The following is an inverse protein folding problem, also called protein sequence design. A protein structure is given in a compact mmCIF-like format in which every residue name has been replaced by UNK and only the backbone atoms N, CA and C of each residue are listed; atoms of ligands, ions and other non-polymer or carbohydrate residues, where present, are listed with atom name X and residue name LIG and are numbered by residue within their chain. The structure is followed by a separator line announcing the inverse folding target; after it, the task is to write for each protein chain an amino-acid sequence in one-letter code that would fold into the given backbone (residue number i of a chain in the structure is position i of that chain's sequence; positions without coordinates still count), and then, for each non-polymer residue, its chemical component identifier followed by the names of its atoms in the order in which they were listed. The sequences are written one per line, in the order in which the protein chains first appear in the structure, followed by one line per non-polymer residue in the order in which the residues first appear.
data_IF_064342235810
#
_entry.id   IF_064342235810
#
_cell.length_a   1.000
_cell.length_b   1.000
_cell.length_c   1.000
_cell.angle_alpha   90.00
_cell.angle_beta   90.00
_cell.angle_gamma   90.00
#
_symmetry.space_group_name_H-M   'P 1'
#
loop_
_entity.id
_entity.type
_entity.pdbx_description
1 polymer ?
#
# COMPACT_ATOMS: atom_id res chain seq x y z
N UNK A 1 -19.23 20.11 -5.35
CA UNK A 1 -20.36 20.74 -6.76
C UNK A 1 -19.91 21.63 -7.33
N UNK A 2 -20.64 22.97 -6.85
CA UNK A 2 -20.71 24.20 -7.51
C UNK A 2 -18.83 25.09 -7.45
N UNK A 3 -18.12 24.47 -6.84
CA UNK A 3 -16.47 25.09 -6.63
C UNK A 3 -15.81 24.38 -7.37
N UNK A 4 -15.95 22.52 -6.95
CA UNK A 4 -15.65 21.43 -8.15
C UNK A 4 -15.54 21.69 -9.47
N UNK A 5 -17.17 21.86 -10.02
CA UNK A 5 -17.28 22.47 -11.45
C UNK A 5 -16.73 23.67 -11.63
N UNK A 6 -16.05 24.63 -10.83
CA UNK A 6 -15.82 25.60 -11.83
C UNK A 6 -13.79 25.36 -10.94
N UNK A 7 -13.70 24.36 -10.78
CA UNK A 7 -11.63 24.00 -10.78
C UNK A 7 -11.33 24.92 -9.33
N UNK A 8 -12.22 25.13 -8.59
CA UNK A 8 -11.47 25.72 -6.97
C UNK A 8 -11.54 25.22 -6.45
N UNK A 9 -11.06 24.79 -5.59
CA UNK A 9 -10.85 24.32 -3.98
C UNK A 9 -11.09 24.49 -2.99
N UNK A 10 -10.88 23.84 -1.87
CA UNK A 10 -10.89 25.06 -0.62
C UNK A 10 -9.94 25.28 -0.10
N UNK A 11 -10.52 26.53 0.59
CA UNK A 11 -9.23 27.22 0.44
C UNK A 11 -8.47 26.84 2.24
N UNK A 12 -7.07 26.98 2.43
CA UNK A 12 -6.30 26.94 3.68
C UNK A 12 -6.91 26.99 4.81
N UNK A 13 -7.90 28.32 5.53
CA UNK A 13 -9.00 28.05 6.75
C UNK A 13 -10.03 27.19 6.79
N UNK A 14 -10.35 26.69 5.86
CA UNK A 14 -11.84 25.43 5.11
C UNK A 14 -10.94 24.12 5.36
N UNK A 15 -9.85 24.45 5.27
CA UNK A 15 -8.80 22.71 4.66
C UNK A 15 -8.74 22.16 6.33
N UNK A 16 -8.30 23.92 7.60
CA UNK A 16 -7.85 23.70 8.88
C UNK A 16 -9.25 23.96 9.52
N UNK A 17 -10.35 23.93 9.09
CA UNK A 17 -11.62 23.64 9.39
C UNK A 17 -11.98 22.38 9.49
N UNK A 18 -12.25 21.59 8.10
CA UNK A 18 -12.49 20.36 7.57
C UNK A 18 -11.74 19.16 8.76
N UNK A 19 -10.50 19.48 8.81
CA UNK A 19 -9.37 18.77 9.53
C UNK A 19 -9.90 18.55 10.69
N UNK A 20 -9.60 19.87 11.29
CA UNK A 20 -10.58 19.99 13.05
C UNK A 20 -11.87 18.71 12.91
N UNK A 21 -12.68 18.93 12.31
CA UNK A 21 -13.93 18.02 12.65
C UNK A 21 -13.90 16.56 11.57
N UNK A 22 -12.65 16.72 10.84
CA UNK A 22 -12.43 15.16 10.70
C UNK A 22 -11.42 14.24 11.71
N UNK A 23 -10.35 15.10 12.58
CA UNK A 23 -10.15 14.71 13.82
C UNK A 23 -11.11 14.28 15.38
N UNK A 24 -11.88 15.29 14.74
CA UNK A 24 -13.30 14.60 15.94
C UNK A 24 -13.88 13.48 15.79
N UNK A 25 -14.49 13.87 14.55
CA UNK A 25 -14.97 12.28 13.75
C UNK A 25 -14.25 11.39 13.71
N UNK A 26 -12.88 11.17 13.56
CA UNK A 26 -11.99 9.87 13.78
C UNK A 26 -11.52 9.92 15.41
N UNK A 27 -11.71 10.60 15.85
CA UNK A 27 -11.26 10.57 17.81
C UNK A 27 -12.57 9.97 18.47
N UNK A 28 -13.86 10.41 18.34
CA UNK A 28 -14.97 9.81 18.67
C UNK A 28 -15.49 8.38 18.38
N UNK A 29 -14.65 7.65 17.22
CA UNK A 29 -14.73 6.39 16.40
C UNK A 29 -14.08 5.38 17.18
N UNK A 30 -12.49 5.83 17.35
CA UNK A 30 -11.51 5.35 17.98
C UNK A 30 -11.63 5.45 19.24
N UNK A 31 -12.35 6.39 19.95
CA UNK A 31 -13.11 6.56 21.65
C UNK A 31 -13.88 5.13 21.89
N UNK A 32 -13.98 4.84 20.84
CA UNK A 32 -15.82 4.47 21.23
C UNK A 32 -15.37 2.57 21.12
N UNK A 33 -14.14 2.38 20.44
CA UNK A 33 -13.40 1.27 20.14
C UNK A 33 -13.02 0.59 21.16
N UNK A 34 -12.56 -0.70 20.89
CA UNK A 34 -11.48 -1.63 21.81
C UNK A 34 -9.83 -1.32 21.31
N UNK A 35 -10.05 -0.11 20.30
CA UNK A 35 -8.43 -0.18 20.14
C UNK A 35 -7.90 0.48 21.15
N UNK A 36 -8.24 1.39 22.17
CA UNK A 36 -7.38 2.09 23.31
C UNK A 36 -6.90 1.22 24.43
N UNK A 37 -7.67 0.05 24.46
CA UNK A 37 -7.63 -1.13 25.12
C UNK A 37 -6.46 -1.88 24.95
N UNK A 38 -6.59 -2.45 23.76
CA UNK A 38 -5.67 -3.50 23.05
C UNK A 38 -4.29 -3.32 23.87
N UNK A 39 -3.88 -4.37 23.72
CA UNK A 39 -2.09 -4.20 24.20
C UNK A 39 -1.44 -3.46 23.61
N UNK A 40 -0.90 -3.72 22.09
CA UNK A 40 -0.59 -3.06 21.50
C UNK A 40 -0.83 -1.44 21.40
N UNK A 41 -1.53 -1.26 20.95
CA UNK A 41 -1.91 0.50 21.69
C UNK A 41 -1.81 0.67 22.96
N UNK A 42 -1.69 -0.08 23.70
CA UNK A 42 -1.29 0.66 25.10
C UNK A 42 -0.05 1.03 25.58
N UNK A 43 0.89 0.41 24.67
CA UNK A 43 2.38 0.61 24.70
C UNK A 43 2.38 1.75 23.66
N UNK A 44 1.47 2.35 22.81
CA UNK A 44 1.74 3.54 22.18
C UNK A 44 1.75 4.77 23.14
N UNK A 45 1.21 4.55 24.50
CA UNK A 45 1.48 5.53 25.48
C UNK A 45 2.41 6.23 25.33
N UNK A 46 3.87 5.27 25.50
CA UNK A 46 5.00 5.55 25.70
C UNK A 46 5.83 6.80 24.84
N UNK A 47 5.18 6.74 23.36
CA UNK A 47 5.29 7.73 22.49
C UNK A 47 4.57 9.17 22.71
N UNK A 48 3.36 9.44 23.72
CA UNK A 48 3.04 9.96 23.76
C UNK A 48 3.34 10.72 24.95
N UNK A 49 4.37 10.38 25.67
CA UNK A 49 4.66 10.78 27.41
C UNK A 49 6.62 10.90 27.06
N UNK A 50 6.61 12.13 27.89
CA UNK A 50 8.53 11.85 27.59
C UNK A 50 8.99 10.42 28.45
N UNK A 51 10.01 10.05 27.84
CA UNK A 51 10.94 8.69 27.96
C UNK A 51 11.18 8.50 29.52
N UNK A 52 11.66 9.62 30.26
CA UNK A 52 11.94 9.32 31.70
C UNK A 52 10.32 8.71 32.63
N UNK A 53 9.46 9.85 32.34
CA UNK A 53 7.84 8.90 32.57
C UNK A 53 7.81 7.85 32.00
N UNK A 54 7.45 8.10 31.13
CA UNK A 54 7.10 6.33 30.20
C UNK A 54 7.89 5.43 30.98
N UNK A 55 9.05 5.24 31.32
CA UNK A 55 9.88 4.39 31.62
C UNK A 55 10.27 4.15 32.91
N UNK A 56 9.47 4.94 33.65
CA UNK A 56 9.40 5.21 35.22
C UNK A 56 7.93 4.31 35.49
N UNK A 57 6.84 5.25 34.87
CA UNK A 57 5.63 4.93 35.74
C UNK A 57 4.79 4.43 34.66
N UNK A 58 4.77 3.49 33.73
CA UNK A 58 4.25 2.91 32.68
C UNK A 58 3.02 2.08 33.24
N UNK A 59 3.16 1.39 34.38
CA UNK A 59 2.20 0.69 35.26
C UNK A 59 0.96 1.34 35.32
N UNK A 60 1.12 2.85 35.84
CA UNK A 60 0.46 3.63 36.67
C UNK A 60 0.18 4.31 35.16
N UNK A 61 0.42 4.73 33.81
CA UNK A 61 0.22 5.16 32.80
C UNK A 61 -0.92 4.52 32.19
N UNK A 62 -1.10 3.17 32.59
CA UNK A 62 -1.99 2.14 31.75
C UNK A 62 -3.33 2.20 32.51
N UNK A 63 -3.12 2.40 33.97
CA UNK A 63 -4.40 2.65 35.33
C UNK A 63 -4.99 4.08 34.90
N UNK A 64 -4.13 4.93 34.18
CA UNK A 64 -4.67 6.34 34.06
C UNK A 64 -6.21 6.56 34.07
N UNK A 65 -6.98 7.28 34.61
CA UNK A 65 -8.55 7.31 33.78
C UNK A 65 -8.58 8.04 32.60
N UNK A 66 -7.72 8.63 32.26
CA UNK A 66 -7.59 8.84 31.05
C UNK A 66 -6.96 8.48 29.40
N UNK A 67 -6.62 7.38 30.09
CA UNK A 67 -5.28 6.53 28.96
C UNK A 67 -6.15 6.30 27.66
N UNK A 68 -7.55 5.98 27.41
CA UNK A 68 -8.47 5.68 26.49
C UNK A 68 -8.23 6.70 25.50
N UNK A 69 -8.77 7.81 26.52
CA UNK A 69 -8.68 9.25 26.09
C UNK A 69 -7.13 9.93 24.80
N UNK A 70 -6.27 9.39 25.94
CA UNK A 70 -4.74 9.82 25.41
C UNK A 70 -4.71 9.55 24.49
N UNK A 71 -4.73 7.57 24.05
CA UNK A 71 -4.45 6.48 22.94
C UNK A 71 -5.34 6.84 21.86
N UNK A 72 -6.76 7.27 22.09
CA UNK A 72 -7.21 8.06 20.89
C UNK A 72 -6.87 9.44 20.75
N UNK A 73 -6.66 10.12 21.17
CA UNK A 73 -5.68 11.44 20.59
C UNK A 73 -4.61 11.32 20.01
N UNK A 74 -3.70 10.47 20.39
CA UNK A 74 -2.45 9.99 19.84
C UNK A 74 -2.66 9.55 18.84
N UNK A 75 -3.71 8.67 18.48
CA UNK A 75 -3.88 7.57 17.20
C UNK A 75 -4.18 8.57 16.38
N UNK A 76 -5.28 9.40 16.35
CA UNK A 76 -6.08 9.99 15.50
C UNK A 76 -5.28 11.37 15.05
N UNK A 77 -4.15 11.44 15.71
CA UNK A 77 -3.31 12.42 15.57
C UNK A 77 -1.92 12.06 14.55
N UNK A 78 -1.54 10.78 14.66
CA UNK A 78 -0.61 9.88 14.23
C UNK A 78 -1.09 9.66 12.81
N UNK A 79 -2.54 9.12 12.73
CA UNK A 79 -3.27 8.25 11.35
C UNK A 79 -3.14 9.98 10.34
N UNK A 80 -4.08 11.26 10.92
CA UNK A 80 -4.41 11.90 10.02
C UNK A 80 -3.62 13.06 9.97
N UNK A 81 -2.44 12.91 10.30
CA UNK A 81 -0.99 13.68 9.87
C UNK A 81 -0.50 13.02 8.80
N UNK A 82 -0.41 11.91 8.80
CA UNK A 82 0.43 11.09 7.90
C UNK A 82 -0.36 10.57 6.32
N UNK A 83 -1.67 10.35 6.72
CA UNK A 83 -2.41 10.31 5.48
C UNK A 83 -3.16 10.67 5.21
N UNK A 84 -3.36 12.03 6.08
CA UNK A 84 -4.25 13.39 5.60
C UNK A 84 -6.08 13.61 5.80
N UNK A 85 -6.25 14.12 5.61
CA UNK A 85 -7.98 14.15 6.47
C UNK A 85 -9.00 13.38 6.23
N UNK A 86 -8.39 13.16 4.67
CA UNK A 86 -9.86 12.53 4.02
C UNK A 86 -9.50 11.11 3.55
N UNK A 87 -8.40 10.21 4.19
CA UNK A 87 -8.12 9.17 3.89
C UNK A 87 -9.00 8.09 4.51
N UNK A 88 -9.28 8.63 5.85
CA UNK A 88 -9.98 7.30 7.13
C UNK A 88 -11.28 7.20 6.35
N UNK A 89 -11.61 8.47 6.06
CA UNK A 89 -12.97 8.78 5.17
C UNK A 89 -13.31 7.36 4.12
N UNK A 90 -12.44 7.73 3.19
CA UNK A 90 -12.35 7.41 2.21
C UNK A 90 -12.29 5.65 2.01
N UNK A 91 -11.27 5.36 3.05
CA UNK A 91 -11.20 4.10 3.22
C UNK A 91 -12.19 3.23 4.00
N UNK A 92 -12.74 4.10 4.81
CA UNK A 92 -14.23 3.40 5.49
C UNK A 92 -15.45 3.24 4.36
N UNK A 93 -15.20 3.97 3.18
CA UNK A 93 -16.19 4.15 2.27
C UNK A 93 -15.60 2.90 1.44
N UNK A 94 -14.89 3.04 0.75
CA UNK A 94 -14.34 2.18 -0.47
C UNK A 94 -14.07 0.40 0.50
N UNK A 95 -13.66 0.16 2.02
CA UNK A 95 -13.53 -0.98 2.17
C UNK A 95 -15.25 -1.41 3.00
N UNK A 96 -15.66 -0.58 3.24
CA UNK A 96 -16.98 -1.16 4.39
C UNK A 96 -16.36 -1.20 5.89
N UNK A 97 -15.08 -1.29 6.10
CA UNK A 97 -14.78 -1.13 7.32
C UNK A 97 -14.93 -0.17 8.42
N UNK A 98 -14.60 -0.53 9.77
CA UNK A 98 -14.79 0.71 10.72
C UNK A 98 -13.30 0.96 10.80
N UNK A 99 -13.32 2.11 11.35
CA UNK A 99 -12.28 3.24 11.20
C UNK A 99 -11.31 2.48 12.34
N UNK A 100 -11.40 1.87 13.33
CA UNK A 100 -10.91 0.38 14.53
C UNK A 100 -9.98 -0.17 13.25
N UNK A 101 -11.04 -0.92 12.82
CA UNK A 101 -10.02 -1.95 11.13
C UNK A 101 -8.75 -1.49 10.89
N UNK A 102 -9.60 0.15 9.82
CA UNK A 102 -8.37 0.56 9.31
C UNK A 102 -7.15 0.92 9.98
N UNK A 103 -7.68 1.47 11.21
CA UNK A 103 -6.35 2.15 12.07
C UNK A 103 -5.44 0.92 12.42
N UNK A 104 -6.09 -0.30 13.34
CA UNK A 104 -4.88 -2.03 12.87
C UNK A 104 -4.34 -2.02 11.58
N UNK A 105 -4.78 -2.17 10.44
CA UNK A 105 -4.12 -2.34 9.42
C UNK A 105 -3.09 -1.04 9.24
N UNK A 106 -3.64 0.33 9.46
CA UNK A 106 -2.67 1.13 9.16
C UNK A 106 -1.05 1.11 10.35
N UNK A 107 -1.33 0.58 11.49
CA UNK A 107 -0.09 0.05 12.37
C UNK A 107 0.13 -0.77 11.92
N UNK A 108 -0.15 -2.06 11.57
CA UNK A 108 0.42 -3.09 10.81
C UNK A 108 1.76 -2.64 9.60
N UNK A 109 1.05 -1.92 8.89
CA UNK A 109 1.68 -1.63 7.40
C UNK A 109 2.87 -0.25 7.74
N UNK A 110 2.47 0.15 9.08
CA UNK A 110 3.27 0.86 9.37
C UNK A 110 4.72 0.34 9.79
N UNK A 111 4.40 -0.40 10.50
CA UNK A 111 5.82 -1.11 11.26
C UNK A 111 6.36 -2.49 10.50
N UNK A 112 5.29 -3.12 9.76
CA UNK A 112 6.12 -4.21 8.57
C UNK A 112 6.93 -2.97 7.75
N UNK A 113 6.29 -2.34 6.98
CA UNK A 113 7.04 -1.58 6.30
C UNK A 113 8.21 -0.64 6.98
N UNK A 114 8.46 -0.61 7.71
CA UNK A 114 9.62 0.03 9.03
C UNK A 114 9.52 1.84 8.27
N UNK A 115 8.29 2.52 8.37
CA UNK A 115 7.99 3.59 7.74
C UNK A 115 8.90 4.62 8.22
N UNK A 116 9.30 4.37 9.42
CA UNK A 116 9.47 5.16 10.45
C UNK A 116 11.32 6.01 9.84
N UNK A 117 11.78 5.22 9.18
CA UNK A 117 13.50 5.43 8.36
C UNK A 117 13.13 6.64 7.21
N UNK A 118 11.97 6.24 7.16
CA UNK A 118 11.47 6.94 5.86
C UNK A 118 10.91 8.55 6.45
N UNK A 119 9.90 8.70 7.54
CA UNK A 119 9.90 9.91 7.80
C UNK A 119 11.26 10.44 8.59
N UNK A 120 11.83 9.80 8.90
CA UNK A 120 13.03 10.22 9.77
C UNK A 120 14.13 10.63 8.54
N UNK A 121 13.96 9.81 7.42
CA UNK A 121 14.63 10.82 6.48
C UNK A 121 14.11 11.83 5.62
N UNK A 122 12.49 12.16 5.95
CA UNK A 122 12.04 13.02 4.77
C UNK A 122 12.19 14.31 5.94
N UNK A 123 12.27 14.21 7.30
CA UNK A 123 12.29 15.45 8.26
C UNK A 123 13.78 15.73 8.14
N UNK A 124 14.76 15.20 7.51
CA UNK A 124 16.07 15.49 7.42
C UNK A 124 15.92 16.41 6.32
N UNK A 125 15.50 15.35 5.06
CA UNK A 125 15.66 17.13 3.69
C UNK A 125 14.53 17.68 4.20
N UNK A 126 13.84 18.23 5.20
CA UNK A 126 13.33 20.03 5.20
C UNK A 126 14.08 21.27 4.92
N UNK A 127 13.97 21.57 4.11
CA UNK A 127 14.63 22.90 3.67
C UNK A 127 15.94 22.54 3.23
N UNK A 128 16.31 21.08 2.57
CA UNK A 128 17.49 20.58 2.09
C UNK A 128 17.23 20.46 0.64
N UNK A 129 15.86 19.81 -0.09
CA UNK A 129 15.53 19.87 -0.98
C UNK A 129 14.72 20.56 -1.51
N UNK A 130 14.04 20.35 -2.66
CA UNK A 130 12.68 21.56 -3.75
C UNK A 130 11.12 20.69 -3.05
N UNK A 131 10.48 21.59 -2.12
CA UNK A 131 9.36 21.37 -1.74
C UNK A 131 8.45 19.94 -2.50
N UNK A 132 8.49 20.37 -3.74
CA UNK A 132 7.49 19.63 -4.62
C UNK A 132 8.55 18.34 -4.73
N UNK A 133 10.04 17.84 -4.42
CA UNK A 133 10.39 16.48 -4.58
C UNK A 133 9.80 16.25 -3.07
N UNK A 134 9.85 16.85 -1.99
CA UNK A 134 9.51 16.90 -1.09
C UNK A 134 7.84 16.06 -0.46
N UNK A 135 7.49 16.55 -0.95
CA UNK A 135 5.42 16.28 -0.94
C UNK A 135 5.47 15.30 -1.78
N UNK A 136 6.36 14.96 -2.78
CA UNK A 136 6.15 13.79 -3.90
C UNK A 136 6.92 12.62 -3.32
N UNK A 137 7.52 12.59 -2.27
CA UNK A 137 8.15 11.39 -1.36
C UNK A 137 6.96 11.33 -0.42
N UNK A 138 6.57 12.06 0.00
CA UNK A 138 5.41 12.20 1.42
C UNK A 138 4.22 11.47 0.97
N UNK A 139 3.70 11.78 -0.58
CA UNK A 139 2.18 11.19 -1.05
C UNK A 139 3.00 9.76 -1.56
N UNK A 140 4.27 9.38 -2.18
CA UNK A 140 4.82 7.95 -2.17
C UNK A 140 4.59 7.27 -1.18
N UNK A 141 5.27 7.77 -0.01
CA UNK A 141 4.97 7.08 1.72
C UNK A 141 3.86 6.60 2.16
N UNK A 142 2.65 7.54 1.58
CA UNK A 142 1.33 7.85 2.06
C UNK A 142 0.34 6.49 1.29
N UNK A 143 0.57 6.09 0.13
CA UNK A 143 0.23 5.52 -0.98
C UNK A 143 0.37 4.33 -0.99
N UNK A 144 2.18 3.56 -0.11
CA UNK A 144 2.42 2.96 -0.08
C UNK A 144 1.76 2.44 1.35
N UNK A 145 1.07 3.11 2.60
CA UNK A 145 0.71 2.57 3.61
C UNK A 145 -0.51 2.34 3.39
N UNK A 146 -1.64 3.18 2.77
CA UNK A 146 -3.05 3.07 2.20
C UNK A 146 -3.14 1.72 1.21
N UNK A 147 -2.33 1.72 0.49
CA UNK A 147 -2.42 0.19 -0.28
C UNK A 147 -2.23 -0.98 0.85
N UNK A 148 -0.78 -0.81 1.91
CA UNK A 148 -0.91 -1.95 3.09
C UNK A 148 -2.24 -2.18 3.60
N UNK A 149 -2.94 -0.94 3.98
CA UNK A 149 -3.97 -1.07 4.53
C UNK A 149 -5.66 -1.62 4.19
N UNK A 150 -4.80 -1.92 2.90
CA UNK A 150 -6.43 -2.39 1.88
C UNK A 150 -6.20 -3.53 1.54
N UNK A 151 -4.68 -3.97 1.49
CA UNK A 151 -4.07 -5.42 1.52
C UNK A 151 -4.75 -6.26 2.88
N UNK A 152 -4.27 -5.36 3.62
CA UNK A 152 -5.13 -6.16 4.83
C UNK A 152 -6.23 -6.71 5.66
N UNK A 153 -6.76 -5.11 5.15
CA UNK A 153 -8.42 -5.79 5.17
C UNK A 153 -8.73 -6.76 4.39
N UNK A 154 -8.59 -6.35 3.04
CA UNK A 154 -8.56 -7.62 2.03
C UNK A 154 -8.48 -9.05 2.70
N UNK A 155 -7.51 -9.11 2.65
CA UNK A 155 -6.94 -10.51 3.12
C UNK A 155 -7.35 -11.65 4.36
N UNK A 156 -7.63 -10.42 5.42
CA UNK A 156 -8.07 -11.01 6.81
C UNK A 156 -9.10 -9.90 7.44
N UNK A 157 -10.01 -9.04 6.66
CA UNK A 157 -11.33 -8.08 7.19
C UNK A 157 -10.79 -8.01 8.74
N UNK A 158 -11.36 -8.05 9.58
CA UNK A 158 -11.42 -7.46 10.27
C UNK A 158 -10.74 -7.84 11.58
N UNK A 159 -10.16 -9.46 11.14
CA UNK A 159 -9.13 -10.15 12.40
C UNK A 159 -7.79 -9.42 12.00
N UNK A 160 -7.56 -8.56 12.57
CA UNK A 160 -6.06 -7.66 12.79
C UNK A 160 -5.65 -8.12 14.00
N UNK A 161 -5.42 -8.84 14.49
CA UNK A 161 -4.10 -8.64 15.90
C UNK A 161 -2.83 -8.35 15.62
N UNK A 162 -2.47 -7.15 15.32
CA UNK A 162 -1.86 -5.82 15.19
C UNK A 162 -0.18 -6.68 15.12
N UNK A 163 -0.22 -7.30 16.63
CA UNK A 163 1.19 -7.79 16.70
C UNK A 163 1.53 -9.00 16.18
N UNK A 164 0.52 -9.78 16.56
CA UNK A 164 0.86 -11.54 15.52
C UNK A 164 0.91 -11.12 13.94
N UNK A 165 0.26 -10.11 13.21
CA UNK A 165 0.07 -9.74 12.36
C UNK A 165 1.88 -9.61 11.70
N UNK A 166 1.93 -8.35 12.68
CA UNK A 166 3.87 -7.57 12.66
C UNK A 166 4.60 -8.75 12.37
N UNK A 167 4.68 -9.96 13.96
CA UNK A 167 5.31 -10.74 13.63
C UNK A 167 5.06 -12.05 12.79
N UNK A 168 4.27 -11.72 12.06
CA UNK A 168 4.42 -12.88 10.81
C UNK A 168 4.40 -12.48 9.39
N UNK A 169 4.48 -11.49 9.13
CA UNK A 169 5.06 -10.07 7.79
C UNK A 169 6.30 -9.93 7.98
N UNK A 170 6.92 -9.12 9.01
CA UNK A 170 7.97 -8.05 9.03
C UNK A 170 9.37 -8.93 8.54
N UNK A 171 9.55 -9.92 8.92
CA UNK A 171 10.88 -10.58 8.35
C UNK A 171 10.74 -10.90 7.02
N UNK A 172 9.14 -11.73 6.78
CA UNK A 172 9.51 -11.89 5.25
C UNK A 172 9.67 -10.22 4.72
N UNK A 173 8.90 -9.46 4.67
CA UNK A 173 8.76 -8.17 3.98
C UNK A 173 10.08 -7.57 4.09
N UNK A 174 10.60 -7.46 4.89
CA UNK A 174 12.12 -6.74 5.34
C UNK A 174 13.12 -7.60 4.30
N UNK A 175 13.48 -9.00 4.25
CA UNK A 175 13.97 -9.79 3.54
C UNK A 175 13.88 -9.80 1.80
N UNK A 176 12.74 -9.16 1.81
CA UNK A 176 12.31 -9.16 0.06
C UNK A 176 12.69 -7.61 -0.26
N UNK A 177 12.29 -6.79 0.83
CA UNK A 177 12.35 -5.61 0.40
C UNK A 177 13.80 -4.47 0.70
N UNK A 178 14.98 -5.08 1.45
CA UNK A 178 16.02 -4.72 1.68
C UNK A 178 16.94 -4.40 0.62
N UNK A 179 17.94 -3.39 0.89
CA UNK A 179 18.92 -3.18 -0.36
C UNK A 179 19.66 -4.86 -0.75
N UNK A 180 19.88 -4.78 -2.31
CA UNK A 180 20.20 -5.89 -2.47
C UNK A 180 19.38 -7.20 -2.40
N UNK A 181 18.12 -6.92 -1.66
CA UNK A 181 16.99 -7.68 -1.15
C UNK A 181 16.59 -8.77 -2.93
N UNK A 182 15.63 -9.61 -2.41
CA UNK A 182 15.14 -10.41 -3.51
C UNK A 182 14.56 -9.44 -4.71
N UNK A 183 13.66 -8.29 -4.67
CA UNK A 183 12.65 -7.58 -5.09
C UNK A 183 13.67 -6.83 -5.70
N UNK A 184 14.80 -5.90 -5.51
CA UNK A 184 15.86 -5.27 -6.08
C UNK A 184 16.50 -6.36 -7.40
N UNK A 185 16.88 -7.46 -7.20
CA UNK A 185 17.22 -7.90 -8.28
C UNK A 185 16.54 -8.75 -8.97
N UNK A 186 15.28 -8.77 -9.23
CA UNK A 186 14.03 -9.30 -10.01
C UNK A 186 13.87 -7.85 -10.78
N UNK A 187 13.77 -6.51 -10.34
CA UNK A 187 13.28 -5.66 -10.43
C UNK A 187 14.18 -4.42 -10.96
N UNK A 188 14.95 -5.16 -11.32
CA UNK A 188 16.58 -3.86 -11.43
C UNK A 188 16.49 -2.69 -12.05
N UNK A 189 16.07 -3.00 -13.55
CA UNK A 189 15.55 -2.04 -14.31
C UNK A 189 14.38 -1.14 -14.07
N UNK A 190 13.33 -1.60 -13.69
CA UNK A 190 11.96 -0.70 -12.92
C UNK A 190 12.95 0.00 -11.93
N UNK A 191 13.42 -0.68 -10.63
CA UNK A 191 13.83 0.08 -9.47
C UNK A 191 14.83 1.18 -10.12
N UNK A 192 16.03 0.53 -11.19
CA UNK A 192 16.77 1.65 -11.25
C UNK A 192 16.61 2.80 -12.11
N UNK A 193 14.81 2.73 -13.17
CA UNK A 193 15.19 3.66 -13.79
C UNK A 193 14.31 5.07 -12.71
N UNK A 194 13.51 4.00 -11.98
CA UNK A 194 12.93 5.29 -10.47
C UNK A 194 14.05 5.34 -10.00
N UNK A 195 14.64 4.92 -9.36
CA UNK A 195 15.73 5.59 -8.12
C UNK A 195 16.86 6.70 -8.92
N UNK A 196 16.70 6.45 -10.51
CA UNK A 196 17.81 6.91 -11.23
C UNK A 196 16.89 8.57 -11.56
N UNK A 197 15.60 8.62 -11.21
CA UNK A 197 14.65 9.72 -11.77
C UNK A 197 14.56 10.69 -10.13
N UNK A 198 14.43 9.79 -9.03
CA UNK A 198 14.34 10.85 -7.99
C UNK A 198 15.66 11.28 -7.36
N UNK A 199 16.95 10.57 -7.89
CA UNK A 199 18.11 11.07 -7.68
C UNK A 199 18.32 12.45 -8.87
N UNK A 200 17.67 12.75 -9.71
CA UNK A 200 17.97 13.52 -10.34
C UNK A 200 17.60 15.02 -9.45
N UNK A 201 16.80 14.53 -8.24
CA UNK A 201 16.42 15.74 -7.25
C UNK A 201 16.85 15.94 -6.09
N UNK A 202 18.80 15.73 -6.08
CA UNK A 202 19.30 16.14 -5.37
C UNK A 202 19.48 14.93 -4.07
N UNK A 203 18.61 13.72 -4.25
CA UNK A 203 18.74 12.59 -3.30
C UNK A 203 19.94 12.09 -3.64
N UNK A 204 20.46 11.51 -2.25
CA UNK A 204 21.54 10.33 -2.67
C UNK A 204 20.90 9.02 -2.93
N UNK A 205 21.53 8.19 -4.08
CA UNK A 205 20.88 6.86 -4.13
C UNK A 205 20.14 5.90 -3.53
N UNK A 206 21.23 6.12 -1.90
CA UNK A 206 20.40 4.87 -0.46
C UNK A 206 18.75 5.58 -0.48
N UNK A 207 19.39 6.67 -0.92
CA UNK A 207 17.96 7.76 -0.15
C UNK A 207 16.55 7.53 -1.43
N UNK A 208 17.19 7.55 -2.64
CA UNK A 208 15.95 7.71 -3.85
C UNK A 208 15.93 6.15 -3.75
N UNK A 209 16.57 5.01 -3.64
CA UNK A 209 16.17 3.63 -4.10
C UNK A 209 15.23 3.33 -2.53
N UNK A 210 15.27 3.78 -1.06
CA UNK A 210 14.64 3.70 -0.01
C UNK A 210 12.57 4.03 -0.42
N UNK A 211 12.94 5.08 -1.37
CA UNK A 211 11.18 5.41 -1.45
C UNK A 211 10.88 4.59 -3.12
N UNK A 212 11.70 4.19 -4.04
CA UNK A 212 11.56 3.06 -4.93
C UNK A 212 11.02 1.89 -4.78
N UNK A 213 11.73 1.64 -3.57
CA UNK A 213 10.65 0.19 -3.16
C UNK A 213 9.64 0.09 -2.26
N UNK A 214 9.16 1.84 -2.15
CA UNK A 214 7.58 1.72 -1.10
C UNK A 214 6.64 0.78 -2.13
N UNK A 215 6.45 1.00 -3.33
CA UNK A 215 5.24 0.62 -4.20
C UNK A 215 5.52 -0.97 -3.54
N UNK A 216 6.88 -1.58 -3.81
CA UNK A 216 6.69 -3.05 -3.82
C UNK A 216 6.72 -4.03 -2.61
N UNK A 217 6.02 -3.07 -1.55
CA UNK A 217 5.86 -3.77 0.10
C UNK A 217 4.47 -4.45 -0.13
N UNK A 218 3.68 -3.98 -1.25
CA UNK A 218 2.21 -4.83 -1.19
C UNK A 218 2.58 -5.89 -1.52
N UNK A 219 3.21 -6.20 -2.93
CA UNK A 219 4.05 -7.24 -3.72
C UNK A 219 4.72 -8.24 -2.68
N UNK A 220 5.55 -7.90 -1.58
CA UNK A 220 5.94 -8.62 -1.00
C UNK A 220 5.26 -9.35 0.27
N UNK A 221 4.12 -8.61 0.63
CA UNK A 221 3.40 -9.26 1.80
C UNK A 221 2.29 -10.15 0.67
N UNK A 222 1.66 -10.08 -0.67
CA UNK A 222 1.61 -11.46 -1.05
C UNK A 222 2.40 -12.58 -1.13
N UNK A 223 3.62 -12.35 -1.68
CA UNK A 223 4.30 -13.05 -1.86
C UNK A 223 5.01 -14.13 -0.23
N UNK A 224 4.69 -12.83 0.64
CA UNK A 224 4.96 -13.66 2.39
C UNK A 224 3.53 -14.25 2.64
N UNK A 225 2.06 -13.89 2.15
CA UNK A 225 1.38 -14.77 2.77
C UNK A 225 0.76 -15.89 1.74
N UNK A 226 1.25 -16.06 0.56
CA UNK A 226 1.78 -17.50 0.09
C UNK A 226 2.60 -18.48 0.29
N UNK A 227 3.52 -17.98 0.56
CA UNK A 227 4.97 -18.49 1.40
C UNK A 227 4.51 -19.38 2.89
N UNK A 228 3.34 -18.73 3.47
CA UNK A 228 2.89 -19.37 4.63
C UNK A 228 1.87 -20.25 3.89
N UNK A 229 1.37 -19.85 3.45
CA UNK A 229 0.10 -20.86 2.95
C UNK A 229 0.44 -21.81 2.26
N UNK A 230 1.56 -22.35 1.76
CA UNK A 230 1.84 -23.05 0.73
C UNK A 230 3.05 -23.92 1.72
N UNK A 231 3.55 -23.53 2.66
CA UNK A 231 5.06 -23.73 3.18
C UNK A 231 6.19 -24.13 2.70
N UNK A 232 6.48 -23.01 1.95
CA UNK A 232 7.46 -22.97 1.11
C UNK A 232 8.38 -21.91 1.12
N UNK A 233 9.66 -21.69 1.29
CA UNK A 233 10.81 -20.08 1.34
C UNK A 233 10.19 -19.25 0.31
N UNK A 234 9.90 -18.00 1.11
CA UNK A 234 9.43 -17.12 0.99
C UNK A 234 10.18 -16.50 -0.97
N UNK A 235 12.01 -16.87 -0.88
CA UNK A 235 12.03 -16.18 -2.12
C UNK A 235 11.68 -16.78 -3.15
N UNK A 236 11.61 -18.42 -2.81
CA UNK A 236 11.00 -19.13 -4.09
C UNK A 236 9.50 -18.74 -4.75
N UNK A 237 8.53 -18.63 -3.50
CA UNK A 237 7.39 -17.90 -4.23
C UNK A 237 7.20 -16.31 -4.88
N UNK A 238 8.29 -15.48 -3.93
CA UNK A 238 8.71 -14.04 -4.73
C UNK A 238 9.18 -14.44 -6.20
N UNK A 239 10.37 -15.20 -6.48
CA UNK A 239 11.02 -15.81 -7.70
C UNK A 239 9.42 -16.07 -8.67
N UNK A 240 8.54 -16.48 -8.30
CA UNK A 240 7.37 -17.33 -9.56
C UNK A 240 6.67 -16.24 -9.19
N UNK A 241 5.81 -15.38 -8.37
CA UNK A 241 5.26 -14.50 -8.57
C UNK A 241 5.85 -13.24 -9.15
N UNK A 242 6.93 -12.84 -9.43
CA UNK A 242 7.00 -11.69 -10.05
C UNK A 242 7.69 -12.24 -11.23
N UNK A 243 7.85 -13.52 -11.48
CA UNK A 243 7.80 -14.09 -13.01
C UNK A 243 6.44 -13.85 -13.18
N UNK A 244 5.17 -14.43 -12.76
CA UNK A 244 3.95 -14.01 -13.15
C UNK A 244 3.34 -12.91 -13.66
N UNK A 245 4.07 -11.85 -12.55
CA UNK A 245 3.83 -10.26 -12.80
C UNK A 245 4.00 -9.91 -13.76
N UNK A 246 5.51 -10.14 -14.60
CA UNK A 246 6.04 -9.98 -15.13
C UNK A 246 5.66 -10.30 -16.61
N UNK A 247 5.24 -11.81 -17.12
CA UNK A 247 4.92 -12.17 -18.42
C UNK A 247 3.00 -11.60 -18.40
N UNK A 248 2.50 -11.45 -17.23
CA UNK A 248 0.94 -10.43 -17.55
C UNK A 248 1.24 -8.75 -17.65
N UNK A 249 2.16 -8.67 -17.90
CA UNK A 249 2.59 -7.12 -17.99
C UNK A 249 1.55 -6.48 -16.73
N UNK A 250 1.61 -6.81 -15.91
CA UNK A 250 0.66 -5.92 -14.84
C UNK A 250 1.55 -4.52 -13.92
N UNK A 251 2.63 -4.30 -14.52
CA UNK A 251 3.45 -3.05 -14.08
C UNK A 251 2.62 -2.38 -15.12
N UNK A 252 2.64 -1.98 -16.61
CA UNK A 252 1.71 -1.27 -17.52
C UNK A 252 -0.02 -1.49 -17.18
N UNK A 253 -0.43 -2.33 -16.68
CA UNK A 253 -1.45 -2.68 -16.15
C UNK A 253 -1.88 -1.67 -15.09
N UNK A 254 -1.31 -1.34 -14.00
CA UNK A 254 -1.28 -0.48 -12.68
C UNK A 254 -0.83 0.80 -13.05
N UNK A 255 0.09 1.15 -13.81
CA UNK A 255 0.24 2.51 -14.47
C UNK A 255 -1.07 3.30 -15.08
N UNK A 256 -1.28 2.23 -16.20
CA UNK A 256 -2.25 2.79 -16.50
C UNK A 256 -3.63 3.27 -16.03
N UNK A 257 -3.54 2.20 -14.97
CA UNK A 257 -4.44 2.22 -14.06
C UNK A 257 -4.60 3.63 -12.94
N UNK A 258 -3.21 3.94 -12.71
CA UNK A 258 -2.57 5.02 -11.99
C UNK A 258 -3.33 6.60 -12.61
N UNK A 259 -3.06 6.42 -14.25
CA UNK A 259 -3.80 7.92 -14.88
C UNK A 259 -4.95 7.77 -15.06
N UNK A 260 -5.78 6.69 -14.47
CA UNK A 260 -7.33 7.24 -14.84
C UNK A 260 -7.99 8.36 -14.15
N UNK A 261 -9.00 8.91 -14.54
CA UNK A 261 -9.66 10.04 -13.47
C UNK A 261 -9.67 9.74 -12.81
N UNK A 262 -10.15 10.92 -11.25
CA UNK A 262 -10.40 10.92 -9.92
C UNK A 262 -11.16 11.50 -9.53
N UNK A 263 -12.46 11.96 -10.36
CA UNK A 263 -12.78 13.22 -10.30
C UNK A 263 -14.10 13.28 -9.37
N UNK A 264 -14.66 11.69 -9.29
CA UNK A 264 -15.71 11.57 -8.19
C UNK A 264 -15.54 10.38 -7.68
N UNK A 265 -16.31 9.72 -7.09
CA UNK A 265 -16.43 9.06 -5.90
C UNK A 265 -16.89 7.70 -6.91
N UNK A 266 -17.02 7.68 -8.06
CA UNK A 266 -17.08 6.72 -8.68
C UNK A 266 -15.77 5.94 -9.32
N UNK A 267 -15.22 6.85 -10.21
CA UNK A 267 -14.28 7.21 -10.93
C UNK A 267 -12.62 6.61 -9.77
N UNK A 268 -12.53 6.65 -8.45
CA UNK A 268 -11.88 6.59 -7.21
C UNK A 268 -12.16 4.57 -6.98
N UNK A 269 -13.62 4.23 -7.57
CA UNK A 269 -13.98 3.09 -6.95
C UNK A 269 -13.67 1.92 -7.90
N UNK A 270 -14.17 2.33 -9.23
CA UNK A 270 -13.55 2.19 -10.30
C UNK A 270 -12.24 1.91 -10.56
N UNK A 271 -11.25 2.91 -10.20
CA UNK A 271 -9.83 2.39 -10.16
C UNK A 271 -9.18 1.18 -8.92
N UNK A 272 -9.95 1.43 -8.17
CA UNK A 272 -9.51 0.83 -6.67
C UNK A 272 -10.43 -0.69 -7.18
N UNK A 273 -11.54 -0.78 -7.58
CA UNK A 273 -11.75 -2.11 -8.55
C UNK A 273 -10.94 -2.90 -9.51
N UNK A 274 -10.36 -2.37 -10.27
CA UNK A 274 -9.59 -3.08 -11.40
C UNK A 274 -8.09 -3.25 -10.34
N UNK A 275 -7.84 -2.20 -9.47
CA UNK A 275 -6.23 -2.98 -8.93
C UNK A 275 -6.81 -4.12 -8.17
N UNK A 276 -7.71 -4.61 -7.49
CA UNK A 276 -8.25 -5.78 -6.89
C UNK A 276 -8.62 -6.44 -7.47
N UNK A 277 -9.19 -6.71 -8.79
CA UNK A 277 -8.84 -7.70 -9.71
C UNK A 277 -7.88 -7.74 -9.84
N UNK A 278 -6.67 -7.14 -10.95
CA UNK A 278 -4.77 -7.57 -11.07
C UNK A 278 -4.63 -8.25 -9.88
N UNK A 279 -4.82 -8.01 -8.31
CA UNK A 279 -4.32 -8.09 -7.64
C UNK A 279 -4.85 -9.74 -7.42
N UNK A 280 -6.11 -9.92 -7.57
CA UNK A 280 -7.03 -10.98 -7.44
C UNK A 280 -6.35 -11.89 -8.55
N UNK A 281 -6.17 -11.62 -9.67
CA UNK A 281 -6.09 -12.58 -11.27
C UNK A 281 -4.48 -13.05 -10.90
N UNK A 282 -3.34 -12.16 -10.04
CA UNK A 282 -2.08 -12.97 -9.86
C UNK A 282 -2.52 -13.96 -8.77
N UNK A 283 -3.03 -13.90 -7.80
CA UNK A 283 -3.34 -14.62 -6.64
C UNK A 283 -3.38 -16.12 -7.05
N UNK A 284 -5.07 -15.93 -7.83
CA UNK A 284 -5.63 -17.15 -8.63
C UNK A 284 -4.73 -18.08 -9.51
N UNK A 285 -3.55 -17.26 -10.19
CA UNK A 285 -2.43 -17.97 -11.04
C UNK A 285 -1.45 -18.62 -10.24
N UNK A 286 -1.02 -17.90 -9.27
CA UNK A 286 -0.17 -18.14 -8.37
C UNK A 286 -0.89 -19.74 -7.74
N UNK A 287 -1.98 -19.52 -6.96
CA UNK A 287 -2.45 -20.85 -6.15
C UNK A 287 -2.43 -21.77 -7.41
N UNK A 288 -2.97 -21.71 -8.64
CA UNK A 288 -3.09 -22.96 -9.63
C UNK A 288 -1.64 -23.49 -9.98
N UNK A 289 -0.50 -22.53 -9.73
CA UNK A 289 0.58 -23.08 -9.72
C UNK A 289 1.28 -23.74 -8.42
N UNK A 290 1.33 -23.27 -7.24
CA UNK A 290 1.84 -23.49 -6.35
C UNK A 290 1.01 -24.91 -5.61
N UNK A 291 -0.38 -25.45 -6.04
CA UNK A 291 -0.47 -26.96 -6.15
C UNK A 291 -0.36 -27.79 -6.60
N UNK A 292 1.09 -27.26 -7.51
CA UNK A 292 1.92 -28.21 -8.37
C UNK A 292 2.72 -28.71 -7.47
N UNK A 293 3.37 -29.92 -7.46
CA UNK A 293 4.91 -30.10 -6.67
C UNK A 293 5.94 -29.91 -7.27
N UNK A 294 6.10 -29.62 -8.91
CA UNK A 294 7.02 -28.50 -9.38
C UNK A 294 5.96 -26.97 -10.40
N UNK A 295 6.05 -25.91 -9.23
CA UNK A 295 5.23 -24.98 -9.63
C UNK A 295 6.19 -24.26 -10.64
N UNK A 296 7.68 -24.71 -10.65
CA UNK A 296 8.35 -23.58 -12.17
C UNK A 296 7.82 -24.76 -13.31
N UNK A 297 7.85 -25.82 -13.34
CA UNK A 297 7.41 -26.53 -14.75
C UNK A 297 5.87 -26.07 -15.04
N UNK A 298 5.28 -26.37 -14.23
CA UNK A 298 3.65 -26.05 -14.25
C UNK A 298 3.61 -24.53 -14.62
N UNK A 299 3.88 -23.26 -13.78
CA UNK A 299 4.30 -22.29 -14.65
C UNK A 299 4.73 -22.34 -16.37
N UNK A 300 6.01 -22.90 -16.94
CA UNK A 300 6.41 -22.74 -18.11
C UNK A 300 5.19 -23.59 -18.93
N UNK A 301 4.57 -24.62 -18.84
CA UNK A 301 4.09 -25.24 -19.25
C UNK A 301 2.28 -24.40 -20.10
N UNK A 302 2.17 -23.62 -18.38
CA UNK A 302 0.81 -23.01 -18.86
C UNK A 302 1.14 -21.59 -19.36
N UNK A 303 2.66 -21.04 -19.26
CA UNK A 303 3.34 -20.33 -20.82
C UNK A 303 2.77 -20.66 -21.82
N UNK A 304 3.09 -21.92 -22.25
CA UNK A 304 3.39 -22.91 -23.18
C UNK A 304 2.24 -22.79 -24.16
N UNK A 305 0.80 -23.47 -23.32
CA UNK A 305 -0.08 -23.17 -23.32
C UNK A 305 -1.40 -22.18 -23.94
N UNK A 306 -0.71 -21.18 -23.29
CA UNK A 306 -1.33 -19.47 -23.58
C UNK A 306 -0.44 -19.03 -24.34
N UNK A 307 0.57 -19.04 -24.84
CA UNK A 307 1.71 -18.34 -25.85
C UNK A 307 0.71 -17.07 -26.71
N UNK A 308 0.06 -17.64 -27.77
CA UNK A 308 -0.55 -17.24 -28.47
C UNK A 308 -1.72 -15.45 -27.75
N UNK A 309 -2.07 -16.51 -26.87
CA UNK A 309 -3.16 -15.03 -26.24
C UNK A 309 -2.47 -14.21 -25.40
N UNK A 310 -0.89 -14.34 -24.64
CA UNK A 310 0.01 -13.62 -24.28
C UNK A 310 0.52 -12.43 -25.50
N UNK A 311 0.68 -13.09 -26.49
CA UNK A 311 1.48 -12.15 -27.60
C UNK A 311 0.21 -11.46 -27.78
N UNK A 312 -1.24 -11.52 -28.01
CA UNK A 312 -1.87 -10.72 -28.43
C UNK A 312 -1.97 -9.62 -27.64
N UNK A 313 -2.41 -9.96 -26.30
CA UNK A 313 -2.60 -8.71 -25.24
C UNK A 313 -1.42 -8.18 -25.42
N UNK A 314 -0.54 -8.44 -25.46
CA UNK A 314 0.80 -7.73 -25.60
C UNK A 314 0.83 -6.88 -26.70
N UNK A 315 0.28 -7.65 -27.97
CA UNK A 315 0.40 -6.47 -29.32
C UNK A 315 -0.74 -5.30 -29.27
N UNK A 316 -1.87 -5.72 -28.30
CA UNK A 316 -3.08 -5.00 -27.84
C UNK A 316 -2.08 -3.60 -26.80
N UNK A 317 -1.63 -3.78 -26.04
CA UNK A 317 -1.45 -2.87 -25.07
C UNK A 317 0.23 -2.21 -25.82
N UNK A 318 0.93 -2.85 -26.57
CA UNK A 318 1.57 -1.65 -27.09
C UNK A 318 0.97 -0.73 -28.24
N UNK A 319 0.26 -1.13 -28.97
CA UNK A 319 -0.71 -0.41 -29.61
C UNK A 319 -1.30 0.72 -29.23
N UNK A 320 -1.91 0.74 -27.98
CA UNK A 320 -1.95 1.43 -26.77
C UNK A 320 -1.03 2.57 -26.81
N UNK A 321 -0.09 2.48 -26.05
CA UNK A 321 1.09 2.82 -26.06
C UNK A 321 1.41 3.60 -27.31
N UNK A 322 1.63 3.04 -28.61
CA UNK A 322 2.02 3.88 -29.49
C UNK A 322 0.90 5.32 -30.39
N UNK A 323 -0.38 5.09 -29.30
CA UNK A 323 -1.47 6.01 -29.66
C UNK A 323 -0.98 7.12 -28.60
N UNK A 324 -0.34 8.04 -28.85
CA UNK A 324 -0.17 9.06 -27.86
C UNK A 324 -1.18 10.56 -28.06
N UNK A 325 -2.31 10.19 -28.26
CA UNK A 325 -3.35 11.10 -28.89
C UNK A 325 -4.67 10.62 -27.61
N UNK A 326 -4.51 10.06 -26.92
CA UNK A 326 -5.69 9.74 -26.43
C UNK A 326 -5.63 8.70 -25.31
N UNK A 327 -5.48 9.18 -24.00
CA UNK A 327 -5.56 8.15 -22.42
C UNK A 327 -6.56 6.89 -22.75
N UNK A 328 -5.80 6.30 -21.87
CA UNK A 328 -6.76 4.62 -22.20
C UNK A 328 -7.96 5.09 -21.07
N UNK A 329 -8.53 4.71 -21.80
CA UNK A 329 -9.99 4.78 -21.14
C UNK A 329 -10.47 3.23 -20.13
N UNK A 330 -10.86 3.82 -18.79
CA UNK A 330 -11.43 2.89 -18.22
C UNK A 330 -12.18 1.46 -18.63
N UNK A 331 -12.76 1.82 -19.81
CA UNK A 331 -13.18 0.58 -20.47
C UNK A 331 -12.69 -0.15 -20.91
N UNK A 332 -11.24 0.13 -21.74
CA UNK A 332 -10.40 -0.29 -22.59
C UNK A 332 -9.35 -1.00 -21.72
N UNK A 333 -9.27 -0.90 -19.93
CA UNK A 333 -8.78 -1.68 -19.16
C UNK A 333 -9.93 -2.31 -18.63
N UNK A 334 -10.67 -2.26 -18.49
CA UNK A 334 -11.59 -3.38 -17.98
C UNK A 334 -11.39 -4.81 -18.85
N UNK A 335 -11.63 -4.21 -20.32
CA UNK A 335 -11.56 -5.57 -21.72
C UNK A 335 -10.30 -6.10 -21.04
N UNK A 336 -9.03 -5.31 -21.29
CA UNK A 336 -7.45 -5.98 -21.14
C UNK A 336 -7.45 -6.98 -19.65
N UNK A 337 -7.99 -6.30 -19.08
CA UNK A 337 -8.28 -7.34 -17.53
C UNK A 337 -8.92 -8.36 -17.90
N UNK A 338 -10.29 -8.13 -18.44
CA UNK A 338 -10.88 -9.55 -18.44
C UNK A 338 -10.39 -10.40 -19.16
N UNK A 339 -9.53 -9.76 -20.43
CA UNK A 339 -8.75 -11.31 -20.93
C UNK A 339 -7.84 -11.59 -20.48
N UNK A 340 -6.93 -10.97 -19.59
CA UNK A 340 -6.31 -11.39 -18.67
C UNK A 340 -6.53 -12.32 -17.39
N UNK A 341 -7.66 -11.76 -16.86
CA UNK A 341 -8.34 -13.06 -15.98
C UNK A 341 -9.01 -14.61 -16.37
N UNK A 342 -8.74 -14.61 -17.97
CA UNK A 342 -9.63 -15.36 -18.81
C UNK A 342 -8.46 -16.33 -19.01
N UNK A 343 -7.36 -16.37 -18.96
CA UNK A 343 -5.64 -16.88 -18.84
C UNK A 343 -5.66 -17.80 -17.65
N UNK A 344 -6.16 -17.11 -16.32
CA UNK A 344 -5.70 -17.67 -14.92
C UNK A 344 -6.80 -18.99 -14.42
N UNK A 345 -8.26 -18.51 -15.47
CA UNK A 345 -9.30 -19.46 -14.94
C UNK A 345 -9.71 -20.80 -15.93
N UNK A 346 -8.87 -20.46 -16.88
CA UNK A 346 -9.09 -21.91 -17.85
C UNK A 346 -8.08 -22.50 -17.82
#
# INVERSE_FOLDING_TARGET
AKRQKAGTGLTNPELAIVMAYGKMWVYDHLLSSDLPDAPYFVNELRQYFPDELASRFFDEMKEHRLHREIISTYLTNSIVNRLGIEALFRLHEETGQTLATIARGYAISRDVFHVSKAWGLLESLDNQVDATLLLELELRLRDALENGVVWFINAFGQDLQVADMINRFEDSVEKLTKAGGFIEQQFSEYLQEDTTSLMADDLSANDAAMFAMLPYHVDALDAALLAEQYERPVDEIATLYFEAYHVLQLDWMMDNIATLPQQDHWDRRARHALVNEVSRSLRMLMDTLLTQADAKQAFNDWKSRHASQLDAVTAEMQKLDSNDESAISLSTLSVLMSELSGLVTK
#
